data_IF_536492666295
#
_entry.id   IF_536492666295
#
_cell.length_a   1.000
_cell.length_b   1.000
_cell.length_c   1.000
_cell.angle_alpha   90.00
_cell.angle_beta   90.00
_cell.angle_gamma   90.00
#
_symmetry.space_group_name_H-M   'P 1'
#
loop_
_entity.id
_entity.type
_entity.pdbx_description
1 polymer ?
#
# COMPACT_ATOMS: atom_id res chain seq x y z
N UNK A 1 13.17 -10.24 2.05
CA UNK A 1 13.68 -8.87 1.55
C UNK A 1 13.76 -8.47 0.04
N UNK A 2 13.03 -7.70 -0.61
CA UNK A 2 13.12 -7.62 -1.98
C UNK A 2 14.22 -7.80 -2.45
N UNK A 3 13.94 -8.37 -3.91
CA UNK A 3 15.07 -8.84 -4.76
C UNK A 3 16.21 -7.41 -4.79
N UNK A 4 17.39 -7.38 -4.51
CA UNK A 4 18.76 -6.13 -4.53
C UNK A 4 18.41 -5.67 -5.92
N UNK A 5 18.47 -4.62 -6.34
CA UNK A 5 18.86 -4.06 -7.45
C UNK A 5 20.42 -4.12 -8.12
N UNK A 6 20.53 -4.83 -9.43
CA UNK A 6 21.98 -4.90 -9.69
C UNK A 6 22.73 -3.38 -10.02
N UNK A 7 24.01 -3.32 -9.65
CA UNK A 7 24.61 -2.26 -9.66
C UNK A 7 24.50 -1.64 -11.32
N UNK A 8 24.36 -2.12 -12.29
CA UNK A 8 23.71 -1.83 -13.25
C UNK A 8 22.48 -1.61 -13.68
N UNK A 9 21.64 -1.30 -12.78
CA UNK A 9 20.29 -0.88 -12.79
C UNK A 9 19.38 -2.17 -13.03
N UNK A 10 18.20 -2.21 -13.42
CA UNK A 10 17.09 -2.99 -13.62
C UNK A 10 17.16 -3.60 -15.00
N UNK A 11 17.27 -4.49 -15.30
CA UNK A 11 17.75 -5.02 -17.29
C UNK A 11 16.07 -5.31 -18.03
N UNK A 12 15.22 -4.23 -18.48
CA UNK A 12 13.92 -4.01 -18.71
C UNK A 12 14.25 -5.23 -20.08
N UNK A 13 12.95 -6.02 -20.14
CA UNK A 13 12.78 -7.14 -21.08
C UNK A 13 11.40 -6.84 -21.66
N UNK A 14 11.34 -7.31 -22.80
CA UNK A 14 9.77 -7.11 -23.56
C UNK A 14 8.94 -7.64 -22.39
N UNK A 15 7.83 -7.68 -22.09
CA UNK A 15 6.50 -8.11 -21.60
C UNK A 15 6.60 -10.06 -21.43
N UNK A 16 6.12 -10.05 -22.71
CA UNK A 16 6.57 -11.26 -23.07
C UNK A 16 7.80 -12.31 -22.79
N UNK A 17 9.02 -11.57 -23.17
CA UNK A 17 10.55 -11.89 -22.38
C UNK A 17 10.50 -12.48 -21.07
N UNK A 18 9.83 -11.34 -19.93
CA UNK A 18 10.09 -11.32 -18.36
C UNK A 18 8.87 -12.49 -18.25
N UNK A 19 7.62 -12.90 -18.27
CA UNK A 19 6.81 -13.60 -18.82
C UNK A 19 7.51 -14.71 -18.70
N UNK A 20 7.88 -15.38 -19.96
CA UNK A 20 8.95 -16.36 -20.34
C UNK A 20 9.89 -16.76 -19.30
N UNK A 21 10.88 -15.82 -18.91
CA UNK A 21 11.52 -15.89 -17.50
C UNK A 21 10.92 -16.54 -16.85
N UNK A 22 9.99 -15.79 -16.50
CA UNK A 22 9.65 -16.60 -15.34
C UNK A 22 8.90 -17.93 -15.19
N UNK A 23 8.28 -18.27 -16.51
CA UNK A 23 7.48 -19.49 -16.50
C UNK A 23 8.58 -20.46 -16.81
N UNK A 24 10.11 -20.20 -17.02
CA UNK A 24 10.91 -21.33 -16.87
C UNK A 24 11.71 -21.18 -16.04
N UNK A 25 11.21 -20.97 -14.71
CA UNK A 25 11.77 -21.50 -13.33
C UNK A 25 11.04 -22.35 -13.13
N UNK A 26 9.89 -22.09 -13.54
CA UNK A 26 8.55 -23.24 -12.53
C UNK A 26 8.35 -23.97 -13.51
N UNK A 27 8.71 -24.44 -14.67
CA UNK A 27 8.38 -25.42 -15.73
C UNK A 27 8.17 -26.77 -15.30
N UNK A 28 8.70 -27.29 -14.31
CA UNK A 28 9.49 -28.43 -13.42
C UNK A 28 8.68 -28.70 -12.41
N UNK A 29 8.09 -27.39 -11.92
CA UNK A 29 8.20 -27.64 -10.48
C UNK A 29 6.06 -27.69 -9.97
N UNK A 30 5.50 -27.57 -11.75
CA UNK A 30 3.74 -27.65 -11.78
C UNK A 30 3.34 -28.99 -12.81
N UNK A 31 2.80 -29.79 -11.92
CA UNK A 31 2.32 -31.15 -12.48
C UNK A 31 1.50 -30.86 -13.97
N UNK A 32 1.47 -31.43 -14.57
CA UNK A 32 0.45 -31.30 -15.74
C UNK A 32 -1.38 -31.52 -15.44
N UNK A 33 -1.72 -32.20 -14.30
CA UNK A 33 -2.81 -32.16 -13.94
C UNK A 33 -3.34 -31.21 -12.99
N UNK A 34 -2.58 -30.50 -12.08
CA UNK A 34 -2.52 -28.94 -11.38
C UNK A 34 -2.50 -27.60 -11.93
N UNK A 35 -1.50 -27.87 -13.18
CA UNK A 35 -2.09 -26.75 -14.22
C UNK A 35 -3.84 -26.54 -14.66
N UNK A 36 -3.70 -28.35 -15.37
CA UNK A 36 -5.04 -28.22 -16.15
C UNK A 36 -6.47 -27.50 -14.91
N UNK A 37 -6.01 -28.27 -13.44
CA UNK A 37 -7.31 -27.41 -12.17
C UNK A 37 -7.24 -25.84 -12.67
N UNK A 38 -5.67 -25.42 -12.55
CA UNK A 38 -6.28 -24.16 -12.00
C UNK A 38 -6.08 -23.50 -13.48
N UNK A 39 -5.95 -23.85 -14.60
CA UNK A 39 -6.64 -23.60 -15.71
C UNK A 39 -8.01 -23.56 -15.53
N UNK A 40 -8.16 -24.70 -15.92
CA UNK A 40 -9.83 -24.82 -15.84
C UNK A 40 -10.79 -24.00 -14.77
N UNK A 41 -9.90 -23.73 -13.45
CA UNK A 41 -10.46 -22.75 -12.51
C UNK A 41 -10.63 -21.01 -13.27
N UNK A 42 -9.29 -20.84 -13.69
CA UNK A 42 -9.48 -19.45 -14.33
C UNK A 42 -10.26 -19.26 -15.45
N UNK A 43 -10.70 -20.28 -16.03
CA UNK A 43 -11.62 -20.19 -17.27
C UNK A 43 -13.31 -20.09 -17.09
N UNK A 44 -13.34 -20.62 -15.52
CA UNK A 44 -14.51 -20.98 -14.91
C UNK A 44 -14.63 -19.00 -14.37
N UNK A 45 -14.10 -18.34 -14.68
CA UNK A 45 -13.78 -16.94 -13.47
C UNK A 45 -13.82 -16.51 -14.84
N UNK A 46 -13.65 -16.54 -16.42
CA UNK A 46 -13.80 -15.81 -17.26
C UNK A 46 -12.24 -15.29 -17.38
N UNK A 47 -11.36 -15.35 -16.81
CA UNK A 47 -10.09 -14.89 -17.02
C UNK A 47 -9.20 -16.05 -18.23
N UNK A 48 -8.47 -15.10 -18.50
CA UNK A 48 -7.67 -15.24 -19.88
C UNK A 48 -6.58 -14.66 -19.74
N UNK A 49 -5.44 -16.10 -19.56
CA UNK A 49 -4.06 -16.15 -19.20
C UNK A 49 -2.81 -16.50 -20.52
N UNK A 50 -1.80 -16.19 -20.42
CA UNK A 50 -0.73 -16.57 -21.79
C UNK A 50 -0.66 -18.11 -21.16
N UNK A 51 0.07 -19.20 -22.27
CA UNK A 51 0.31 -20.57 -21.30
C UNK A 51 1.62 -19.94 -20.28
N UNK A 52 2.27 -18.92 -20.49
CA UNK A 52 3.44 -18.73 -19.38
C UNK A 52 2.99 -18.07 -18.76
N UNK A 53 2.03 -17.17 -18.34
CA UNK A 53 1.43 -16.51 -17.31
C UNK A 53 1.15 -17.93 -16.30
N UNK A 54 0.30 -18.49 -16.78
CA UNK A 54 -0.13 -19.53 -16.41
C UNK A 54 0.50 -20.58 -15.91
N UNK A 55 1.57 -20.89 -16.62
CA UNK A 55 2.89 -22.09 -15.49
C UNK A 55 2.97 -21.31 -14.43
N UNK A 56 3.49 -19.89 -14.36
CA UNK A 56 4.15 -19.06 -13.21
C UNK A 56 3.13 -19.13 -12.42
N UNK A 57 1.86 -18.58 -12.25
CA UNK A 57 0.34 -18.61 -11.58
C UNK A 57 -0.20 -19.97 -11.12
N UNK A 58 0.41 -21.12 -12.03
CA UNK A 58 -0.03 -22.37 -11.65
C UNK A 58 0.58 -22.82 -10.31
N UNK A 59 2.19 -22.33 -10.41
CA UNK A 59 3.22 -22.92 -9.30
C UNK A 59 3.23 -21.98 -8.38
N UNK A 60 2.37 -21.25 -7.95
CA UNK A 60 2.68 -20.23 -6.71
C UNK A 60 1.20 -20.36 -5.51
N UNK A 61 1.08 -22.11 -5.87
CA UNK A 61 0.25 -22.51 -5.62
C UNK A 61 -0.04 -22.65 -3.62
N UNK A 62 0.80 -22.10 -2.92
CA UNK A 62 0.63 -21.89 -2.21
C UNK A 62 1.00 -20.57 -0.97
N UNK A 63 0.22 -19.42 -0.29
CA UNK A 63 1.50 -18.11 0.42
C UNK A 63 2.50 -18.55 0.27
N UNK A 64 3.23 -19.25 0.86
CA UNK A 64 4.53 -19.33 1.24
C UNK A 64 5.22 -19.19 -0.50
N UNK A 65 4.73 -20.29 -1.22
CA UNK A 65 5.42 -19.85 -2.29
C UNK A 65 5.32 -18.83 -3.53
N UNK A 66 4.32 -18.37 -2.79
CA UNK A 66 4.11 -16.73 -3.29
C UNK A 66 4.47 -16.12 -3.04
N UNK A 67 4.97 -16.04 -1.46
CA UNK A 67 6.14 -15.01 -0.57
C UNK A 67 6.94 -14.75 -1.56
N UNK A 68 8.15 -16.17 -1.63
CA UNK A 68 9.16 -16.81 -2.12
C UNK A 68 9.42 -15.90 -3.38
N UNK A 69 8.55 -15.98 -4.43
CA UNK A 69 8.62 -15.42 -5.61
C UNK A 69 8.35 -13.72 -5.67
N UNK A 70 7.37 -13.19 -4.64
CA UNK A 70 7.78 -11.87 -4.17
C UNK A 70 9.09 -11.44 -4.51
N UNK A 71 9.65 -11.69 -3.35
CA UNK A 71 10.40 -11.59 -2.49
C UNK A 71 12.01 -12.19 -3.09
N UNK A 72 12.04 -13.07 -4.30
CA UNK A 72 13.72 -13.58 -4.79
C UNK A 72 12.86 -12.83 -6.16
N UNK A 73 11.79 -12.89 -7.04
CA UNK A 73 11.95 -12.76 -8.40
C UNK A 73 11.17 -11.30 -9.12
N UNK A 74 10.34 -10.38 -7.58
CA UNK A 74 10.42 -9.35 -8.11
C UNK A 74 11.06 -8.15 -7.39
N UNK A 75 11.53 -7.03 -7.97
CA UNK A 75 12.35 -6.24 -7.68
C UNK A 75 11.24 -5.25 -7.01
N UNK A 76 12.09 -4.35 -6.30
CA UNK A 76 10.86 -3.27 -5.71
C UNK A 76 10.66 -2.39 -6.17
N UNK A 77 9.13 -1.87 -6.97
CA UNK A 77 8.84 -0.46 -7.77
C UNK A 77 9.27 0.64 -6.79
N UNK A 78 10.24 1.55 -7.04
CA UNK A 78 10.09 3.00 -6.50
C UNK A 78 9.46 4.15 -7.30
N UNK A 79 8.29 4.33 -7.24
CA UNK A 79 8.09 4.90 -8.33
C UNK A 79 8.51 6.02 -9.01
N UNK A 80 9.71 6.54 -7.90
CA UNK A 80 10.43 7.97 -8.07
C UNK A 80 11.83 7.51 -8.96
N UNK A 81 12.10 6.19 -8.74
CA UNK A 81 13.54 5.47 -8.98
C UNK A 81 12.83 5.35 -10.39
N UNK A 82 11.71 4.74 -10.76
CA UNK A 82 11.12 4.36 -11.61
C UNK A 82 11.18 4.83 -13.06
N UNK A 83 11.33 3.97 -14.40
CA UNK A 83 12.26 4.48 -15.51
C UNK A 83 11.48 5.27 -16.26
N UNK A 84 9.94 5.41 -15.77
CA UNK A 84 9.47 6.33 -16.49
C UNK A 84 9.22 7.59 -15.71
N UNK A 85 9.13 7.45 -14.08
CA UNK A 85 9.18 8.73 -12.94
C UNK A 85 7.70 9.08 -12.59
N UNK A 86 6.99 8.00 -12.85
CA UNK A 86 5.21 7.99 -12.88
C UNK A 86 5.22 6.73 -11.86
N UNK A 87 4.61 7.16 -10.57
CA UNK A 87 3.40 6.70 -9.88
C UNK A 87 3.03 5.61 -10.32
N UNK A 88 2.70 3.92 -9.63
CA UNK A 88 1.87 3.40 -10.87
C UNK A 88 0.65 2.63 -10.18
N UNK A 89 -0.02 1.82 -10.62
CA UNK A 89 -1.18 0.95 -10.00
C UNK A 89 -1.16 -0.40 -10.66
N UNK A 90 -0.14 -1.10 -11.15
CA UNK A 90 0.32 -2.25 -11.81
C UNK A 90 -1.36 -3.19 -11.40
N UNK A 91 -2.07 -3.90 -12.29
CA UNK A 91 -2.99 -5.26 -11.98
C UNK A 91 -1.42 -6.38 -11.72
N UNK A 92 -2.34 -7.20 -11.44
CA UNK A 92 -1.19 -8.08 -11.30
C UNK A 92 -0.50 -9.05 -12.54
N UNK A 93 -1.06 -8.85 -13.66
CA UNK A 93 -0.42 -8.99 -14.89
C UNK A 93 0.52 -8.58 -15.44
N UNK A 94 0.91 -7.40 -15.06
CA UNK A 94 1.82 -5.93 -15.31
C UNK A 94 2.70 -6.04 -14.30
N UNK A 95 2.36 -6.61 -12.74
CA UNK A 95 3.47 -6.80 -12.64
C UNK A 95 4.83 -8.12 -12.96
N UNK A 96 3.72 -9.11 -13.06
CA UNK A 96 4.25 -10.24 -13.83
C UNK A 96 5.45 -9.80 -15.44
N UNK A 97 5.03 -9.11 -15.84
CA UNK A 97 5.54 -8.08 -17.25
C UNK A 97 6.32 -7.33 -16.72
N UNK A 98 6.54 -6.85 -15.73
CA UNK A 98 7.64 -5.64 -15.42
C UNK A 98 8.70 -6.00 -14.82
N UNK A 99 7.96 -7.39 -13.72
CA UNK A 99 9.32 -8.25 -12.87
C UNK A 99 8.99 -7.36 -11.73
N UNK A 100 8.24 -6.30 -11.70
CA UNK A 100 8.54 -5.17 -10.56
C UNK A 100 6.91 -4.74 -9.65
N UNK A 101 6.51 -4.55 -8.95
CA UNK A 101 5.71 -4.50 -7.46
C UNK A 101 6.12 -3.18 -6.63
N UNK A 102 5.66 -2.10 -6.34
CA UNK A 102 5.43 -1.66 -5.16
C UNK A 102 4.42 -2.51 -3.77
N UNK A 103 4.48 -1.83 -2.88
CA UNK A 103 3.34 -2.42 -1.50
C UNK A 103 2.10 -2.84 -2.19
N UNK A 104 1.49 -1.86 -2.39
CA UNK A 104 0.07 -1.88 -3.09
C UNK A 104 0.19 -3.03 -4.18
N UNK A 105 0.80 -3.20 -5.41
CA UNK A 105 0.73 -3.87 -6.69
C UNK A 105 1.30 -5.45 -6.02
N UNK A 106 2.43 -5.57 -5.42
CA UNK A 106 2.70 -6.64 -4.85
C UNK A 106 1.54 -7.55 -4.03
N UNK A 107 0.93 -6.55 -3.32
CA UNK A 107 -0.48 -6.89 -2.04
C UNK A 107 -1.68 -7.43 -3.47
N UNK A 108 -2.03 -6.58 -4.25
CA UNK A 108 -2.89 -6.76 -5.34
C UNK A 108 -2.43 -7.93 -6.16
N UNK A 109 -1.35 -8.45 -6.49
CA UNK A 109 -1.05 -9.41 -7.20
C UNK A 109 -1.07 -10.55 -5.99
N UNK A 110 -0.65 -10.75 -5.30
CA UNK A 110 -0.65 -11.92 -4.33
C UNK A 110 -2.02 -12.09 -3.80
N UNK A 111 -2.60 -11.13 -3.53
CA UNK A 111 -4.60 -11.16 -4.11
C UNK A 111 -4.83 -11.97 -4.50
N UNK A 112 -4.81 -11.49 -5.71
CA UNK A 112 -4.74 -12.43 -7.14
C UNK A 112 -4.55 -13.92 -6.86
N UNK A 113 -3.40 -14.08 -6.29
CA UNK A 113 -2.61 -15.70 -6.80
C UNK A 113 -3.43 -15.97 -5.58
N UNK A 114 -3.60 -16.04 -4.87
CA UNK A 114 -4.25 -16.51 -3.56
C UNK A 114 -5.49 -16.75 -3.74
N UNK A 115 -6.33 -15.81 -4.40
CA UNK A 115 -8.01 -16.13 -4.54
C UNK A 115 -7.66 -17.23 -5.69
N UNK A 116 -7.33 -17.11 -6.62
CA UNK A 116 -6.68 -18.08 -7.83
C UNK A 116 -6.73 -19.56 -7.40
N UNK A 117 -6.07 -19.77 -6.54
CA UNK A 117 -5.96 -20.84 -5.97
C UNK A 117 -6.90 -21.46 -4.94
N UNK A 118 -7.88 -20.34 -4.57
CA UNK A 118 -8.83 -20.96 -3.92
C UNK A 118 -8.96 -20.61 -2.43
N UNK A 119 -7.96 -19.81 -1.73
CA UNK A 119 -8.40 -19.02 -0.60
C UNK A 119 -9.00 -17.78 -0.96
N UNK A 120 -9.24 -17.07 0.77
CA UNK A 120 -10.40 -16.05 0.58
C UNK A 120 -9.28 -14.83 1.12
N UNK A 121 -8.82 -14.34 0.56
CA UNK A 121 -7.79 -13.25 0.50
C UNK A 121 -8.86 -11.86 0.82
N UNK A 122 -7.57 -11.47 1.84
CA UNK A 122 -8.10 -10.03 2.01
C UNK A 122 -7.35 -9.15 2.25
N UNK A 123 -7.34 -7.62 0.88
CA UNK A 123 -6.54 -6.43 1.50
C UNK A 123 -6.77 -6.18 2.84
N UNK A 124 -5.39 -6.07 3.29
CA UNK A 124 -5.58 -4.97 4.40
C UNK A 124 -4.39 -4.01 4.22
N UNK A 125 -4.74 -2.77 4.90
CA UNK A 125 -4.04 -1.27 4.41
C UNK A 125 -3.14 -1.72 6.43
N UNK A 126 -2.03 -1.01 6.98
CA UNK A 126 -1.28 -0.71 7.79
C UNK A 126 -1.13 0.78 7.50
N UNK A 127 -1.81 1.28 8.57
CA UNK A 127 -1.84 2.68 8.65
C UNK A 127 -0.70 3.66 9.08
N UNK A 128 0.03 4.16 8.66
CA UNK A 128 2.10 4.58 9.32
C UNK A 128 1.08 6.34 9.28
N UNK A 129 1.55 7.19 10.81
CA UNK A 129 1.98 8.21 10.98
C UNK A 129 3.33 8.63 10.51
N UNK A 130 2.78 9.31 9.49
CA UNK A 130 3.72 10.55 8.46
C UNK A 130 5.18 9.82 8.09
N UNK A 131 4.53 8.59 7.29
CA UNK A 131 5.19 7.42 6.90
C UNK A 131 4.59 6.67 5.80
N UNK A 132 4.88 6.26 4.86
CA UNK A 132 4.26 5.21 3.89
C UNK A 132 3.40 4.42 4.48
N UNK A 133 1.89 4.22 4.22
CA UNK A 133 1.06 3.44 4.21
C UNK A 133 1.74 1.60 3.64
N UNK A 134 1.16 0.99 4.44
CA UNK A 134 1.55 -0.59 3.64
C UNK A 134 0.18 -1.73 3.71
N UNK A 135 0.61 -2.29 2.42
CA UNK A 135 -0.55 -3.07 1.92
C UNK A 135 -0.02 -4.55 2.16
N UNK A 136 -0.83 -5.48 2.79
CA UNK A 136 -1.41 -7.04 2.96
C UNK A 136 -2.25 -7.40 1.95
N UNK A 137 -1.59 -8.69 1.43
CA UNK A 137 -2.87 -9.70 1.13
C UNK A 137 -3.30 -10.70 2.05
N UNK A 138 -3.87 -10.47 2.84
CA UNK A 138 -4.39 -11.69 4.19
C UNK A 138 -4.90 -12.62 4.04
N UNK A 139 -4.19 -13.77 4.35
CA UNK A 139 -5.24 -15.17 4.24
C UNK A 139 -5.19 -16.26 5.24
N UNK A 140 -6.40 -16.89 5.53
CA UNK A 140 -6.42 -17.76 7.20
C UNK A 140 -6.34 -18.89 6.58
N UNK A 141 -5.26 -19.45 6.80
CA UNK A 141 -4.70 -20.84 6.52
C UNK A 141 -6.32 -21.84 6.53
N UNK A 142 -6.56 -23.12 6.45
CA UNK A 142 -8.22 -23.36 6.36
C UNK A 142 -7.67 -24.66 7.16
N UNK A 143 -6.37 -25.06 7.09
CA UNK A 143 -6.50 -25.99 8.07
C UNK A 143 -6.25 -25.45 9.83
N UNK A 144 -5.07 -25.05 10.16
CA UNK A 144 -5.08 -24.39 11.12
C UNK A 144 -5.87 -23.19 11.66
N UNK A 145 -6.64 -22.45 11.14
CA UNK A 145 -7.33 -21.19 10.88
C UNK A 145 -6.57 -20.06 11.22
N UNK A 146 -5.38 -20.16 11.15
CA UNK A 146 -4.49 -18.52 11.57
C UNK A 146 -4.34 -17.96 10.40
N UNK A 147 -4.07 -16.59 10.55
CA UNK A 147 -3.90 -15.67 9.40
C UNK A 147 -2.24 -15.45 9.36
N UNK A 148 -2.07 -15.16 8.06
CA UNK A 148 -0.72 -14.54 7.44
C UNK A 148 -1.12 -13.97 6.21
N UNK A 149 -0.15 -13.51 5.88
CA UNK A 149 0.05 -11.90 4.89
C UNK A 149 1.54 -12.42 3.74
N UNK A 150 0.95 -11.99 2.71
CA UNK A 150 1.97 -11.59 1.32
C UNK A 150 1.96 -10.36 1.23
N UNK A 151 3.14 -9.81 1.23
CA UNK A 151 3.67 -8.31 1.28
C UNK A 151 5.03 -8.31 0.46
N UNK A 152 5.04 -7.52 -1.00
CA UNK A 152 6.05 -6.75 -1.18
C UNK A 152 6.57 -5.29 -0.42
N UNK A 153 7.86 -5.59 0.02
CA UNK A 153 8.33 -4.68 0.65
C UNK A 153 10.16 -4.64 0.45
N UNK A 154 10.79 -3.34 0.05
CA UNK A 154 12.14 -2.80 0.28
C UNK A 154 12.62 -3.17 1.76
N UNK A 155 11.60 -2.85 2.69
CA UNK A 155 12.30 -3.01 4.07
C UNK A 155 12.41 -4.23 4.68
N UNK A 156 13.48 -4.81 4.99
CA UNK A 156 13.52 -5.78 6.01
C UNK A 156 12.50 -6.02 7.49
N UNK A 157 11.70 -6.91 7.79
CA UNK A 157 10.74 -6.97 8.27
C UNK A 157 9.16 -6.18 8.14
N UNK A 158 8.45 -5.93 6.47
CA UNK A 158 7.64 -5.51 6.32
C UNK A 158 6.89 -6.46 5.68
N UNK A 159 8.04 -7.86 5.05
CA UNK A 159 7.36 -8.42 4.05
C UNK A 159 6.80 -9.06 4.55
N UNK A 160 5.64 -10.36 3.71
CA UNK A 160 5.02 -11.41 4.36
C UNK A 160 5.13 -11.78 5.74
N UNK A 161 3.98 -12.75 5.98
CA UNK A 161 4.08 -13.44 7.38
C UNK A 161 3.48 -14.95 7.10
N UNK A 162 3.95 -15.93 7.93
CA UNK A 162 3.60 -16.81 7.35
C UNK A 162 2.13 -17.04 8.48
N UNK A 163 0.99 -18.01 8.04
CA UNK A 163 0.02 -18.28 8.66
C UNK A 163 0.25 -18.68 10.41
N UNK A 164 0.29 -17.88 11.41
CA UNK A 164 0.64 -18.48 12.54
C UNK A 164 -0.04 -17.56 13.62
N UNK A 165 -0.94 -16.31 12.92
CA UNK A 165 -1.54 -15.13 13.96
C UNK A 165 -2.95 -15.69 14.37
N UNK A 166 -3.77 -15.52 15.46
CA UNK A 166 -4.73 -16.31 15.84
C UNK A 166 -5.64 -15.17 15.05
N UNK A 167 -5.27 -13.39 15.20
CA UNK A 167 -6.05 -12.66 14.44
C UNK A 167 -5.62 -11.64 13.66
N UNK A 168 -6.19 -10.91 12.80
CA UNK A 168 -5.58 -9.92 12.06
C UNK A 168 -5.03 -8.84 12.83
N UNK A 169 -5.72 -8.59 14.06
CA UNK A 169 -4.65 -7.51 15.29
C UNK A 169 -3.23 -8.06 15.07
N UNK A 170 -3.59 -9.42 15.47
CA UNK A 170 -2.08 -9.78 16.19
C UNK A 170 -0.71 -10.36 14.85
N UNK A 171 -1.43 -10.03 13.82
CA UNK A 171 -0.82 -10.12 12.72
C UNK A 171 -0.38 -8.78 12.55
N UNK A 172 -1.38 -7.70 12.21
CA UNK A 172 -0.91 -6.42 12.32
C UNK A 172 0.55 -6.06 12.97
N UNK A 173 -0.13 -6.40 14.47
CA UNK A 173 1.12 -5.80 15.69
C UNK A 173 2.54 -6.14 15.56
N UNK A 174 2.62 -7.71 14.43
CA UNK A 174 3.83 -8.53 14.40
C UNK A 174 4.61 -7.70 13.43
N UNK A 175 4.19 -6.36 12.39
CA UNK A 175 4.69 -5.03 12.16
C UNK A 175 4.98 -4.25 12.86
N UNK A 176 4.76 -3.93 13.80
CA UNK A 176 5.12 -2.81 14.70
C UNK A 176 6.58 -2.44 15.04
N UNK A 177 7.55 -3.73 15.59
CA UNK A 177 8.83 -3.19 15.74
C UNK A 177 9.89 -2.88 14.41
N UNK A 178 8.99 -3.54 13.27
CA UNK A 178 10.04 -2.89 12.18
C UNK A 178 9.22 -1.90 11.26
N UNK A 179 8.29 -1.15 11.53
CA UNK A 179 7.43 -0.33 11.05
C UNK A 179 7.96 1.08 12.00
N UNK A 180 9.11 2.07 11.29
CA UNK A 180 9.41 2.85 11.49
C UNK A 180 9.88 3.84 10.70
N UNK A 181 10.30 5.63 10.88
CA UNK A 181 10.69 6.47 9.57
C UNK A 181 11.08 5.86 8.58
N UNK A 182 10.80 5.97 7.84
CA UNK A 182 12.02 6.14 6.48
C UNK A 182 12.73 7.33 6.41
N UNK A 183 12.37 8.50 6.74
CA UNK A 183 12.82 9.93 6.95
C UNK A 183 14.20 10.00 7.79
N UNK A 184 13.87 9.24 9.25
CA UNK A 184 14.96 9.07 10.08
C UNK A 184 15.57 7.74 10.16
N UNK A 185 15.20 6.80 9.52
CA UNK A 185 15.88 5.21 9.95
C UNK A 185 16.00 5.15 11.17
N UNK A 186 15.78 5.82 11.70
CA UNK A 186 15.97 5.54 13.62
C UNK A 186 14.71 4.51 14.06
N UNK A 187 15.45 3.01 14.72
CA UNK A 187 14.10 1.96 15.24
C UNK A 187 13.60 2.29 16.17
N UNK A 188 13.94 3.56 16.67
CA UNK A 188 12.96 3.87 18.05
C UNK A 188 11.95 5.28 17.45
N UNK A 189 11.74 5.28 16.35
CA UNK A 189 10.99 6.72 15.70
C UNK A 189 9.79 5.70 15.19
N UNK A 190 9.28 4.87 15.36
CA UNK A 190 8.31 3.80 15.03
C UNK A 190 6.86 4.49 14.85
N UNK A 191 6.25 4.58 13.67
CA UNK A 191 5.33 5.34 13.06
C UNK A 191 4.00 4.07 12.71
N UNK A 192 4.08 2.88 12.60
CA UNK A 192 2.52 2.49 12.30
C UNK A 192 1.39 2.61 13.90
N UNK A 193 0.54 2.81 13.23
CA UNK A 193 -0.71 3.98 14.14
C UNK A 193 -2.11 2.59 14.29
N UNK A 194 -1.84 2.05 12.88
CA UNK A 194 -3.17 1.02 12.84
C UNK A 194 -3.39 -0.14 11.87
N UNK A 195 -4.75 -0.81 11.52
CA UNK A 195 -4.86 -1.14 10.60
C UNK A 195 -6.14 -1.01 10.12
N UNK A 196 -6.78 -1.68 8.37
CA UNK A 196 -8.10 -1.59 8.43
C UNK A 196 -8.32 -2.76 8.65
N UNK A 197 -9.55 -2.43 8.75
CA UNK A 197 -10.61 -4.15 7.84
C UNK A 197 -10.04 -4.60 6.84
N UNK A 198 -10.26 -5.53 6.70
CA UNK A 198 -10.36 -6.61 5.59
C UNK A 198 -11.11 -6.58 4.65
N UNK A 199 -10.70 -6.07 3.25
CA UNK A 199 -11.76 -5.51 2.12
C UNK A 199 -11.61 -6.99 1.22
N UNK A 200 -12.90 -7.27 0.75
CA UNK A 200 -13.22 -8.50 -0.41
C UNK A 200 -13.08 -7.70 -1.07
N UNK A 201 -11.86 -7.69 -2.10
CA UNK A 201 -11.73 -6.97 -3.74
C UNK A 201 -12.68 -7.73 -4.63
N UNK A 202 -13.03 -9.04 -4.30
CA UNK A 202 -14.37 -9.61 -5.49
C UNK A 202 -16.07 -9.35 -5.38
N UNK A 203 -15.95 -9.19 -4.05
CA UNK A 203 -17.42 -8.26 -3.85
C UNK A 203 -17.48 -7.21 -4.51
N UNK A 204 -16.78 -6.48 -4.17
CA UNK A 204 -17.00 -4.92 -4.70
C UNK A 204 -16.39 -4.94 -6.58
N UNK A 205 -15.40 -5.28 -6.70
CA UNK A 205 -14.64 -5.47 -8.28
C UNK A 205 -15.18 -6.42 -9.12
N UNK A 206 -15.61 -7.73 -8.47
CA UNK A 206 -15.15 -9.09 -9.42
C UNK A 206 -13.51 -9.22 -9.50
N UNK A 207 -13.45 -10.33 -10.97
CA UNK A 207 -12.55 -10.91 -10.92
C UNK A 207 -11.52 -10.05 -12.32
N UNK A 208 -12.14 -9.21 -12.87
CA UNK A 208 -11.78 -9.13 -13.87
C UNK A 208 -10.48 -8.07 -13.83
N UNK A 209 -10.16 -7.68 -13.55
CA UNK A 209 -9.22 -6.92 -13.30
C UNK A 209 -7.82 -8.28 -12.56
N UNK A 210 -7.75 -8.79 -12.32
CA UNK A 210 -6.71 -10.14 -11.95
C UNK A 210 -5.90 -10.09 -13.67
N UNK A 211 -6.62 -10.39 -14.63
CA UNK A 211 -6.75 -10.55 -15.40
C UNK A 211 -6.51 -9.50 -16.54
N UNK A 212 -6.49 -7.68 -16.33
CA UNK A 212 -6.64 -6.52 -16.38
C UNK A 212 -4.97 -6.18 -16.86
N UNK A 213 -5.04 -5.52 -18.13
CA UNK A 213 -3.15 -4.71 -18.76
C UNK A 213 -3.42 -3.36 -18.01
N UNK A 214 -4.83 -3.26 -17.53
CA UNK A 214 -5.37 -1.96 -17.44
C UNK A 214 -4.52 -0.89 -15.73
N UNK A 215 -4.01 0.03 -15.34
CA UNK A 215 -3.95 0.35 -14.03
C UNK A 215 -5.10 -0.07 -13.39
N UNK A 216 -5.05 0.02 -11.66
CA UNK A 216 -5.98 -0.12 -10.39
C UNK A 216 -6.40 1.02 -9.97
N UNK A 217 -6.11 2.43 -10.45
CA UNK A 217 -6.44 3.71 -9.76
C UNK A 217 -7.45 3.43 -9.11
N UNK A 218 -8.56 3.29 -9.74
CA UNK A 218 -10.28 3.13 -9.22
C UNK A 218 -10.26 2.22 -7.54
N UNK A 219 -9.48 1.16 -8.31
CA UNK A 219 -9.24 0.40 -6.33
C UNK A 219 -8.37 0.85 -5.75
N UNK A 220 -7.45 1.42 -6.32
CA UNK A 220 -6.20 1.84 -5.38
C UNK A 220 -7.11 3.50 -4.30
N UNK A 221 -7.97 4.64 -5.32
CA UNK A 221 -8.28 5.64 -4.63
C UNK A 221 -9.58 5.08 -3.72
N UNK A 222 -10.29 4.21 -4.39
CA UNK A 222 -11.53 4.04 -3.84
C UNK A 222 -11.30 3.57 -2.39
N UNK A 223 -10.04 2.08 -2.25
CA UNK A 223 -9.21 1.53 -1.06
C UNK A 223 -8.72 2.56 -0.10
N UNK A 224 -8.32 3.57 -0.07
CA UNK A 224 -7.56 4.21 0.83
C UNK A 224 -8.48 4.97 0.99
N UNK A 225 -9.54 6.12 0.41
CA UNK A 225 -10.11 6.90 0.78
C UNK A 225 -11.42 6.47 1.29
N UNK A 226 -12.14 5.06 1.02
CA UNK A 226 -13.29 4.59 1.67
C UNK A 226 -12.57 3.94 2.89
N UNK A 227 -12.53 4.97 4.28
CA UNK A 227 -11.86 4.98 5.41
C UNK A 227 -12.77 4.18 6.11
N UNK A 228 -12.73 2.57 5.52
CA UNK A 228 -13.43 1.79 5.95
C UNK A 228 -12.64 1.63 7.65
N UNK A 229 -13.49 1.32 8.71
CA UNK A 229 -13.16 1.09 10.09
C UNK A 229 -11.89 0.94 10.48
N UNK A 230 -10.90 1.87 10.82
CA UNK A 230 -9.54 1.33 11.35
C UNK A 230 -9.41 1.02 12.43
N UNK A 231 -8.55 0.21 12.84
CA UNK A 231 -8.58 -0.33 14.25
C UNK A 231 -7.00 -0.26 14.99
N UNK A 232 -7.14 1.15 15.86
CA UNK A 232 -5.74 1.35 16.35
C UNK A 232 -4.61 0.92 17.42
N UNK A 233 -3.80 0.64 17.73
CA UNK A 233 -3.38 -0.45 18.18
C UNK A 233 -3.34 0.23 19.95
N UNK A 234 -3.27 1.21 20.38
CA UNK A 234 -3.39 2.30 21.47
C UNK A 234 -4.80 2.36 21.83
N UNK A 235 -5.79 1.94 21.10
CA UNK A 235 -7.19 2.69 21.21
C UNK A 235 -7.49 4.24 21.50
N UNK A 236 -5.82 5.15 21.65
CA UNK A 236 -6.52 6.57 21.08
C UNK A 236 -4.69 6.80 20.52
N UNK A 237 -5.34 7.21 19.37
CA UNK A 237 -4.86 7.58 17.90
C UNK A 237 -3.72 8.53 18.73
N UNK A 238 -3.46 9.38 19.63
CA UNK A 238 -2.64 10.43 20.14
C UNK A 238 -1.55 9.76 20.82
N UNK A 239 -1.44 8.72 20.95
CA UNK A 239 0.16 7.67 21.22
C UNK A 239 1.12 7.47 20.29
N UNK A 240 0.58 7.39 18.88
CA UNK A 240 1.21 7.74 18.00
C UNK A 240 1.71 9.00 17.75
N UNK A 241 2.77 9.10 17.37
CA UNK A 241 3.59 10.58 16.45
C UNK A 241 3.01 11.58 15.89
N UNK A 242 1.87 12.27 16.07
CA UNK A 242 1.34 13.45 15.92
C UNK A 242 2.03 14.75 15.44
N UNK A 243 3.37 14.43 14.95
CA UNK A 243 4.67 15.18 14.85
C UNK A 243 4.21 16.50 13.54
N UNK A 244 3.32 15.82 12.36
CA UNK A 244 2.83 17.41 11.62
C UNK A 244 1.26 17.24 11.66
N UNK A 245 0.73 17.04 12.31
CA UNK A 245 -0.20 17.36 12.71
C UNK A 245 -0.27 18.11 13.97
N UNK A 246 0.56 18.34 14.71
CA UNK A 246 1.09 19.30 15.50
C UNK A 246 1.95 20.25 15.14
N UNK A 247 3.04 20.34 13.96
CA UNK A 247 3.55 21.46 12.92
C UNK A 247 2.01 22.15 12.07
N UNK A 248 1.24 21.29 11.68
CA UNK A 248 0.05 21.97 11.39
C UNK A 248 -0.51 22.71 11.81
N UNK A 249 -1.11 22.20 13.11
CA UNK A 249 -1.66 23.13 13.88
C UNK A 249 -0.64 24.21 14.68
N UNK A 250 0.39 24.39 14.78
CA UNK A 250 1.56 25.10 15.13
C UNK A 250 1.44 26.66 14.05
N UNK A 251 1.28 26.21 12.85
CA UNK A 251 1.54 27.07 11.35
C UNK A 251 0.45 27.64 11.24
N UNK A 252 -0.86 27.39 11.93
CA UNK A 252 -1.95 27.01 11.78
C UNK A 252 -2.69 26.79 10.08
N UNK A 253 -1.94 26.47 9.83
CA UNK A 253 -2.19 25.62 8.20
C UNK A 253 -3.77 24.70 8.58
N UNK A 254 -4.00 24.11 9.74
CA UNK A 254 -5.09 23.55 10.12
C UNK A 254 -5.88 23.74 11.24
N UNK A 255 -7.39 24.22 11.13
CA UNK A 255 -8.54 24.75 12.34
C UNK A 255 -9.17 24.12 11.72
N UNK A 256 -10.16 24.30 12.72
CA UNK A 256 -11.63 24.24 12.82
C UNK A 256 -12.75 25.09 12.51
N UNK A 257 -13.28 24.92 11.96
CA UNK A 257 -15.18 25.62 11.58
C UNK A 257 -15.69 25.85 12.00
N UNK A 258 -16.68 26.46 12.10
CA UNK A 258 -17.53 27.19 13.21
C UNK A 258 -18.47 25.93 13.81
N UNK A 259 -18.46 24.88 13.11
CA UNK A 259 -19.18 23.57 13.52
C UNK A 259 -18.14 22.81 14.62
N UNK A 260 -17.00 22.98 14.23
CA UNK A 260 -15.98 22.31 14.90
C UNK A 260 -15.39 20.94 13.92
N UNK A 261 -15.23 21.00 12.92
CA UNK A 261 -14.93 20.32 11.92
C UNK A 261 -13.17 21.00 11.20
N UNK A 262 -12.47 19.65 11.68
CA UNK A 262 -11.19 20.27 10.90
C UNK A 262 -10.62 20.44 9.51
N UNK A 263 -10.25 21.51 8.94
CA UNK A 263 -9.85 21.79 7.69
C UNK A 263 -8.52 22.79 7.38
N UNK A 264 -8.21 22.25 6.00
CA UNK A 264 -6.78 22.93 5.47
C UNK A 264 -7.14 24.42 5.72
N UNK A 265 -6.59 25.57 6.04
CA UNK A 265 -6.76 26.82 5.97
C UNK A 265 -5.85 27.34 5.16
N UNK A 266 -6.82 27.81 3.84
CA UNK A 266 -5.33 27.94 2.85
C UNK A 266 -5.02 29.63 2.89
N UNK A 267 -5.54 30.09 3.98
CA UNK A 267 -5.65 31.43 4.29
C UNK A 267 -3.88 31.92 4.92
N UNK A 268 -3.88 30.41 5.79
CA UNK A 268 -2.42 30.83 6.60
C UNK A 268 -1.50 29.86 5.78
N UNK A 269 -1.40 29.08 4.60
CA UNK A 269 -0.42 29.02 3.54
C UNK A 269 0.07 30.17 3.28
N UNK A 270 1.61 30.44 2.42
CA UNK A 270 2.28 31.05 1.86
C UNK A 270 1.47 31.71 0.54
N UNK A 271 1.31 32.72 0.02
CA UNK A 271 1.05 32.54 -1.59
C UNK A 271 1.20 31.71 -2.15
N UNK A 272 2.36 31.78 -2.57
CA UNK A 272 3.12 30.09 -3.52
C UNK A 272 2.81 28.67 -2.97
N UNK A 273 2.31 28.25 -1.67
CA UNK A 273 2.02 27.29 -1.34
C UNK A 273 0.56 27.27 -1.45
N UNK A 274 -0.40 27.91 -1.57
CA UNK A 274 -1.79 27.89 -2.08
C UNK A 274 -1.92 27.40 -3.52
N UNK A 275 -1.14 28.08 -4.17
CA UNK A 275 -1.21 28.63 -5.72
C UNK A 275 -1.01 27.08 -6.10
N UNK A 276 0.16 26.25 -5.29
CA UNK A 276 0.69 24.82 -5.74
C UNK A 276 -0.63 23.66 -5.43
N UNK A 277 -0.87 24.19 -3.88
CA UNK A 277 -2.21 23.26 -3.36
C UNK A 277 -3.50 23.29 -4.60
N UNK A 278 -3.76 24.48 -4.66
CA UNK A 278 -4.81 24.81 -5.82
C UNK A 278 -4.59 23.59 -7.28
N UNK A 279 -3.26 24.13 -7.55
CA UNK A 279 -2.71 23.20 -8.88
C UNK A 279 -2.82 21.61 -8.52
N UNK A 280 -2.36 21.43 -7.04
CA UNK A 280 -1.99 19.98 -7.39
C UNK A 280 -3.55 19.29 -7.07
N UNK A 281 -4.54 19.72 -6.42
CA UNK A 281 -5.72 19.50 -6.53
C UNK A 281 -6.36 19.32 -7.70
N UNK A 282 -6.27 20.69 -8.75
CA UNK A 282 -6.95 20.47 -9.71
C UNK A 282 -6.44 19.07 -10.82
N UNK A 283 -5.20 19.15 -10.49
CA UNK A 283 -4.61 17.95 -11.47
C UNK A 283 -5.01 16.41 -10.67
N UNK A 284 -5.16 16.44 -9.20
CA UNK A 284 -5.46 14.97 -8.73
C UNK A 284 -6.57 15.23 -7.84
N UNK A 285 -7.85 16.10 -8.35
CA UNK A 285 -8.87 15.75 -7.08
C UNK A 285 -9.51 14.74 -7.86
N UNK A 286 -10.94 14.63 -6.49
CA UNK A 286 -11.85 13.75 -7.16
C UNK A 286 -12.48 13.91 -8.38
N UNK A 287 -12.81 13.21 -9.40
CA UNK A 287 -12.88 13.37 -10.70
C UNK A 287 -12.00 13.63 -11.66
N UNK A 288 -10.86 13.92 -11.63
CA UNK A 288 -9.64 14.46 -12.58
C UNK A 288 -8.84 13.27 -13.21
N UNK A 289 -9.62 11.87 -13.21
CA UNK A 289 -9.18 10.41 -13.92
C UNK A 289 -7.54 10.32 -14.35
N UNK A 290 -7.83 9.21 -14.67
CA UNK A 290 -6.20 8.82 -14.86
C UNK A 290 -5.45 9.57 -15.57
N UNK A 291 -4.36 10.80 -15.34
CA UNK A 291 -3.26 11.52 -15.82
C UNK A 291 -2.44 10.88 -15.66
N UNK A 292 -1.34 11.37 -16.65
CA UNK A 292 0.09 11.55 -16.35
C UNK A 292 0.54 12.50 -15.37
N UNK A 293 1.50 11.61 -14.46
CA UNK A 293 1.63 12.09 -12.77
C UNK A 293 3.12 13.28 -13.36
N UNK A 294 3.93 13.25 -13.45
CA UNK A 294 4.98 14.06 -13.78
C UNK A 294 4.79 15.40 -13.37
N UNK A 295 3.29 16.24 -14.27
CA UNK A 295 3.44 17.64 -13.58
C UNK A 295 2.82 17.58 -11.85
N UNK A 296 1.96 16.62 -11.32
CA UNK A 296 1.79 16.95 -10.10
C UNK A 296 2.55 16.39 -9.03
N UNK A 297 3.41 15.59 -9.65
CA UNK A 297 5.01 15.38 -9.03
C UNK A 297 5.69 16.45 -8.76
N UNK A 298 6.09 17.48 -9.48
CA UNK A 298 6.64 18.20 -9.64
C UNK A 298 6.23 19.48 -8.91
N UNK A 299 4.49 19.41 -8.49
CA UNK A 299 3.68 20.95 -7.72
C UNK A 299 3.60 20.00 -6.11
N UNK A 300 3.94 18.70 -6.05
CA UNK A 300 4.05 18.05 -4.67
C UNK A 300 5.58 18.24 -3.90
N UNK A 301 6.27 18.06 -4.98
CA UNK A 301 7.79 18.02 -4.36
C UNK A 301 7.65 19.68 -3.97
N UNK A 302 7.53 20.93 -4.78
CA UNK A 302 7.95 22.05 -4.62
C UNK A 302 6.82 22.38 -4.04
N UNK A 303 5.56 22.00 -3.46
CA UNK A 303 4.68 22.72 -1.88
C UNK A 303 5.77 21.94 -0.71
N UNK A 304 6.17 20.46 -0.51
CA UNK A 304 6.80 19.53 0.07
C UNK A 304 8.08 20.59 0.84
N UNK A 305 8.89 20.90 -0.51
CA UNK A 305 9.83 22.17 0.02
C UNK A 305 9.54 23.35 0.65
N UNK A 306 8.58 23.92 0.45
CA UNK A 306 7.84 25.09 1.10
C UNK A 306 7.65 24.92 2.34
N UNK A 307 6.92 23.99 2.54
CA UNK A 307 6.10 23.02 3.59
C UNK A 307 6.71 22.14 4.53
N UNK A 308 7.03 21.31 3.93
CA UNK A 308 7.97 20.59 4.40
C UNK A 308 6.59 19.70 4.87
N UNK A 309 5.83 19.69 4.08
CA UNK A 309 4.73 18.27 4.11
C UNK A 309 4.04 18.30 2.39
N UNK A 310 3.18 17.14 2.31
CA UNK A 310 2.72 16.78 0.86
C UNK A 310 1.04 17.43 0.96
N UNK A 311 0.45 18.31 0.07
CA UNK A 311 -0.48 18.51 -0.04
C UNK A 311 -1.43 17.02 0.61
N UNK A 312 -1.20 15.97 0.38
CA UNK A 312 -1.92 15.05 0.89
C UNK A 312 -1.71 14.76 2.16
N UNK A 313 -0.52 14.72 2.42
CA UNK A 313 -0.27 14.67 4.40
C UNK A 313 -0.78 15.58 5.19
N UNK A 314 -0.91 16.54 4.22
CA UNK A 314 -1.49 18.31 4.84
C UNK A 314 -3.02 18.11 4.99
N UNK A 315 -3.31 17.16 3.94
CA UNK A 315 -5.21 16.46 3.72
C UNK A 315 -5.71 16.07 4.93
N UNK A 316 -4.62 14.82 5.03
CA UNK A 316 -4.84 13.93 5.60
C UNK A 316 -4.47 14.07 7.27
N UNK A 317 -3.84 15.13 7.91
CA UNK A 317 -3.69 15.47 9.08
C UNK A 317 -5.19 16.17 9.93
N UNK A 318 -5.72 16.47 8.73
CA UNK A 318 -6.71 17.51 9.21
C UNK A 318 -7.61 16.47 9.18
N UNK A 319 -7.89 15.30 8.25
CA UNK A 319 -8.93 13.98 8.83
C UNK A 319 -8.11 13.39 9.79
N UNK A 320 -6.89 13.44 10.36
CA UNK A 320 -6.62 12.71 11.26
C UNK A 320 -6.97 13.68 12.99
N UNK A 321 -6.73 14.57 12.93
CA UNK A 321 -7.48 15.50 14.04
C UNK A 321 -8.76 15.05 14.29
N UNK A 322 -9.49 15.11 13.46
CA UNK A 322 -10.84 14.18 13.43
C UNK A 322 -10.90 13.35 14.68
N UNK A 323 -10.12 12.09 14.76
CA UNK A 323 -10.09 11.20 15.27
C UNK A 323 -9.94 11.52 16.91
N UNK A 324 -8.16 12.05 16.95
CA UNK A 324 -7.86 12.93 18.30
C UNK A 324 -8.85 13.98 18.96
N UNK A 325 -9.91 14.54 18.41
CA UNK A 325 -11.02 14.90 18.93
C UNK A 325 -12.30 14.11 19.50
N UNK A 326 -12.24 13.15 18.35
CA UNK A 326 -13.59 12.16 18.87
C UNK A 326 -12.84 11.20 20.15
N UNK A 327 -11.52 10.98 20.08
CA UNK A 327 -11.36 10.44 21.52
C UNK A 327 -10.88 11.34 22.53
N UNK A 328 -11.66 12.43 22.32
CA UNK A 328 -11.73 13.50 23.55
C UNK A 328 -10.49 14.57 23.86
N UNK A 329 -9.64 14.80 23.01
CA UNK A 329 -8.59 15.51 22.77
C UNK A 329 -8.55 16.93 22.66
N UNK A 330 -8.33 17.92 23.35
CA UNK A 330 -8.26 19.17 22.85
C UNK A 330 -7.00 19.79 22.38
N UNK A 331 -7.35 20.88 21.36
CA UNK A 331 -6.15 21.45 20.29
C UNK A 331 -5.30 21.91 21.56
N UNK A 332 -5.25 22.10 22.66
CA UNK A 332 -4.40 22.60 23.63
C UNK A 332 -3.59 21.76 24.22
N UNK A 333 -4.08 20.16 24.33
CA UNK A 333 -3.45 19.28 24.97
C UNK A 333 -2.82 18.67 23.42
N UNK A 334 -2.95 18.57 22.74
CA UNK A 334 -2.48 18.00 21.48
C UNK A 334 -0.95 18.87 21.32
N UNK A 335 -0.90 19.99 21.85
CA UNK A 335 0.09 20.75 21.66
C UNK A 335 1.12 20.75 22.87
N UNK A 336 0.47 20.78 23.74
CA UNK A 336 1.76 20.49 25.15
C UNK A 336 1.95 19.38 25.50
N UNK A 337 1.04 18.04 25.10
CA UNK A 337 1.37 16.64 25.23
C UNK A 337 2.28 16.40 25.25
N UNK A 338 3.54 15.82 25.97
CA UNK A 338 5.10 14.63 25.75
C UNK A 338 4.44 13.63 25.12
N UNK A 339 4.61 13.72 23.54
CA UNK A 339 4.38 12.40 23.01
C UNK A 339 5.54 11.32 23.33
N UNK A 340 5.12 10.31 23.36
CA UNK A 340 6.33 9.39 23.99
C UNK A 340 6.82 8.65 22.30
N UNK A 341 7.77 9.11 22.46
CA UNK A 341 8.90 8.47 21.31
C UNK A 341 8.94 6.62 21.99
N UNK A 342 8.36 5.85 20.80
CA UNK A 342 7.96 4.63 20.87
C UNK A 342 7.40 3.99 22.00
N UNK A 343 7.24 2.65 21.63
CA UNK A 343 5.94 1.98 23.06
C UNK A 343 7.35 1.06 23.55
N UNK A 344 7.35 1.74 24.73
CA UNK A 344 8.41 0.50 25.62
C UNK A 344 7.63 -0.68 25.90
#
# INVERSE_FOLDING_TARGET
MSKPVPAGGIVRRQPDEQVALFASLYRRSVNSAEQARFEARCRGLGLHFTQDEMTVLAALDTPARLQEFIESELYYNDDHASIDQEETAMPPRRVLQTGMAHCFEGAMFAFAVNYLHGHRPLLVLLEASQDADHNLAVCRDARTKLYGSNAQSRYPGLVGRPAQYETVRALAESYFPFYYSDRTLDPADLTLVGFSDGFDLTADYGVSWMASGEPLWDIYYTYINDARTFHYFSGDPGESHPYPLIRALQESWIRLDAQGKPHVSLLDLSPRARELWDAFWREFGPGSGPRPRGKAHEIEMEFMHLTGTTPIDLDDNAFDLQFYLAAGYKLEQLLTKPWKQGFS
#
